data_IF_338908430453
#
_entry.id   IF_338908430453
#
_cell.length_a   1.000
_cell.length_b   1.000
_cell.length_c   1.000
_cell.angle_alpha   90.00
_cell.angle_beta   90.00
_cell.angle_gamma   90.00
#
_symmetry.space_group_name_H-M   'P 1'
#
loop_
_entity.id
_entity.type
_entity.pdbx_description
1 polymer ?
#
# COMPACT_ATOMS: atom_id res chain seq x y z
N UNK A 1 -0.04 -13.88 9.85
CA UNK A 1 1.08 -14.83 9.26
C UNK A 1 2.04 -13.63 8.44
N UNK A 2 3.54 -13.61 8.76
CA UNK A 2 4.68 -13.06 8.31
C UNK A 2 5.85 -13.59 8.20
N UNK A 3 5.20 -14.54 7.17
CA UNK A 3 6.36 -15.87 6.94
C UNK A 3 6.91 -15.53 5.45
N UNK A 4 7.22 -16.88 4.88
CA UNK A 4 7.69 -16.96 3.43
C UNK A 4 6.47 -17.71 2.40
N UNK A 5 6.21 -17.00 1.22
CA UNK A 5 5.18 -17.67 0.86
C UNK A 5 5.11 -18.98 0.53
N UNK A 6 5.92 -19.51 0.88
CA UNK A 6 6.08 -21.66 1.06
C UNK A 6 4.93 -21.66 2.48
N UNK A 7 5.28 -21.50 3.29
CA UNK A 7 4.62 -21.34 4.11
C UNK A 7 3.62 -20.64 4.39
N UNK A 8 3.19 -19.66 3.57
CA UNK A 8 1.81 -19.18 3.78
C UNK A 8 1.04 -19.96 2.87
N UNK A 9 0.98 -20.53 1.96
CA UNK A 9 0.28 -21.88 1.41
C UNK A 9 -0.04 -23.10 2.32
N UNK A 10 0.57 -23.70 3.09
CA UNK A 10 0.20 -24.77 4.39
C UNK A 10 -0.59 -23.86 5.73
N UNK A 11 -0.50 -22.64 6.20
CA UNK A 11 -1.49 -21.80 6.51
C UNK A 11 -1.97 -21.47 6.51
N UNK A 12 -2.72 -21.34 5.22
CA UNK A 12 -3.79 -20.94 4.85
C UNK A 12 -4.80 -22.70 4.75
N UNK A 13 -4.22 -23.10 3.81
CA UNK A 13 -5.20 -24.45 3.85
C UNK A 13 -5.42 -25.16 5.76
N UNK A 14 -4.54 -25.07 6.35
CA UNK A 14 -4.53 -25.06 7.93
C UNK A 14 -6.02 -24.25 8.26
N UNK A 15 -5.84 -22.63 8.28
CA UNK A 15 -6.63 -22.06 8.96
C UNK A 15 -8.31 -22.16 8.12
N UNK A 16 -8.12 -22.51 6.73
CA UNK A 16 -9.16 -22.70 5.68
C UNK A 16 -10.36 -23.73 6.64
N UNK A 17 -9.09 -25.34 6.46
CA UNK A 17 -9.82 -26.45 7.47
C UNK A 17 -10.04 -26.44 8.82
N UNK A 18 -10.24 -25.88 9.47
CA UNK A 18 -10.43 -24.89 10.96
C UNK A 18 -11.33 -23.94 11.11
N UNK A 19 -11.57 -23.01 10.02
CA UNK A 19 -12.72 -22.72 9.92
C UNK A 19 -12.18 -21.24 10.71
N UNK A 20 -10.68 -20.38 10.62
CA UNK A 20 -10.26 -19.84 11.23
C UNK A 20 -9.93 -18.38 10.10
N UNK A 21 -10.51 -17.21 10.77
CA UNK A 21 -9.45 -15.97 10.24
C UNK A 21 -8.25 -16.17 10.21
N UNK A 22 -7.76 -15.66 8.99
CA UNK A 22 -6.42 -15.27 8.44
C UNK A 22 -5.72 -13.84 7.90
N UNK A 23 -4.69 -13.90 8.96
CA UNK A 23 -4.29 -11.99 8.48
C UNK A 23 -2.98 -12.34 7.60
N UNK A 24 -2.67 -11.92 6.66
CA UNK A 24 -1.75 -12.38 5.97
C UNK A 24 -0.96 -10.61 5.65
N UNK A 25 0.39 -11.11 5.74
CA UNK A 25 1.37 -9.96 5.87
C UNK A 25 2.61 -10.60 4.81
N UNK A 26 2.63 -11.84 4.22
CA UNK A 26 3.57 -11.88 3.35
C UNK A 26 3.64 -11.23 2.18
N UNK A 27 5.11 -10.91 1.38
CA UNK A 27 4.43 -10.39 0.22
C UNK A 27 4.79 -11.54 -1.30
N UNK A 28 4.77 -11.10 -2.02
CA UNK A 28 5.22 -11.78 -3.75
C UNK A 28 4.83 -13.35 -3.46
N UNK A 29 3.70 -13.19 -3.83
CA UNK A 29 2.02 -14.29 -3.83
C UNK A 29 2.75 -14.78 -5.33
N UNK A 30 2.55 -16.34 -5.79
CA UNK A 30 2.76 -17.24 -6.86
C UNK A 30 0.76 -16.27 -8.08
N UNK A 31 0.62 -16.30 -8.93
CA UNK A 31 -0.66 -16.46 -9.33
C UNK A 31 -1.49 -17.28 -8.76
N UNK A 32 -0.89 -19.11 -8.68
CA UNK A 32 -1.47 -19.98 -8.15
C UNK A 32 -1.88 -19.83 -6.54
N UNK A 33 -1.26 -19.35 -5.73
CA UNK A 33 -1.17 -18.69 -4.17
C UNK A 33 -2.55 -17.76 -4.16
N UNK A 34 -2.61 -17.13 -5.46
CA UNK A 34 -3.81 -15.73 -5.16
C UNK A 34 -5.11 -16.68 -5.85
N UNK A 35 -5.02 -17.09 -6.23
CA UNK A 35 -5.97 -18.23 -6.50
C UNK A 35 -6.32 -18.83 -5.43
N UNK A 36 -5.65 -19.56 -4.46
CA UNK A 36 -6.20 -20.39 -3.39
C UNK A 36 -6.53 -19.22 -2.39
N UNK A 37 -5.76 -18.13 -2.15
CA UNK A 37 -6.80 -16.99 -1.07
C UNK A 37 -7.93 -16.22 -1.74
N UNK A 38 -7.94 -16.39 -3.01
CA UNK A 38 -9.04 -15.97 -3.78
C UNK A 38 -10.21 -16.87 -3.57
N UNK A 39 -10.14 -18.26 -3.73
CA UNK A 39 -11.00 -19.38 -3.00
C UNK A 39 -11.31 -19.30 -2.10
N UNK A 40 -10.18 -19.34 -0.43
CA UNK A 40 -10.15 -19.70 0.46
C UNK A 40 -10.91 -18.28 0.75
N UNK A 41 -10.91 -17.13 1.05
CA UNK A 41 -12.02 -16.15 1.31
C UNK A 41 -13.21 -15.85 1.24
N UNK A 42 -14.04 -16.92 0.65
CA UNK A 42 -15.18 -17.68 0.63
C UNK A 42 -15.95 -18.15 1.25
N UNK A 43 -14.66 -18.88 2.05
CA UNK A 43 -15.19 -19.70 3.48
C UNK A 43 -14.77 -19.29 4.70
N UNK A 44 -13.78 -18.19 5.07
CA UNK A 44 -13.12 -17.42 6.12
C UNK A 44 -12.64 -15.79 5.87
N UNK A 45 -12.51 -15.16 6.80
CA UNK A 45 -11.99 -13.96 6.28
C UNK A 45 -10.77 -14.16 6.38
N UNK A 46 -9.81 -13.41 5.39
CA UNK A 46 -8.78 -12.79 4.89
C UNK A 46 -8.38 -11.80 4.99
N UNK A 47 -7.56 -11.25 5.65
CA UNK A 47 -6.82 -9.52 5.83
C UNK A 47 -5.31 -10.27 5.07
N UNK A 48 -5.52 -9.55 3.67
CA UNK A 48 -4.18 -9.42 2.94
C UNK A 48 -3.57 -7.61 3.03
N UNK A 49 -2.15 -7.54 3.65
CA UNK A 49 -1.58 -6.23 3.46
C UNK A 49 -0.26 -6.31 3.30
N UNK A 50 0.31 -5.55 2.82
CA UNK A 50 1.45 -5.30 2.28
C UNK A 50 2.20 -4.53 4.19
N UNK A 51 1.73 -4.10 4.54
CA UNK A 51 2.17 -3.32 5.59
C UNK A 51 1.00 -3.16 6.49
N UNK A 52 0.93 -3.31 8.33
CA UNK A 52 -0.03 -3.33 8.87
C UNK A 52 -0.05 -2.40 9.88
N UNK A 53 0.75 -1.08 9.35
CA UNK A 53 0.72 0.01 10.69
C UNK A 53 -0.82 0.73 9.90
N UNK A 54 -1.35 1.26 11.41
CA UNK A 54 -2.54 1.69 11.51
C UNK A 54 -2.09 2.84 11.02
N UNK A 55 -0.93 3.95 11.21
CA UNK A 55 -0.65 4.87 10.46
C UNK A 55 -0.68 5.38 9.27
N UNK A 56 0.10 3.92 8.58
CA UNK A 56 0.41 3.74 7.23
C UNK A 56 -0.59 3.18 6.48
N UNK A 57 -1.74 2.73 6.60
CA UNK A 57 -3.23 2.68 6.60
C UNK A 57 -3.98 4.00 6.60
N UNK A 58 -3.86 4.89 7.55
CA UNK A 58 -4.84 5.87 7.17
C UNK A 58 -3.87 6.80 6.47
N UNK A 59 -2.68 6.83 6.24
CA UNK A 59 -1.95 7.89 5.28
C UNK A 59 -2.71 7.40 3.71
N UNK A 60 -2.46 6.14 3.72
CA UNK A 60 -3.25 5.53 2.02
C UNK A 60 -4.86 5.93 2.37
N UNK A 61 -5.82 5.94 2.74
CA UNK A 61 -6.79 6.46 2.88
C UNK A 61 -6.82 7.98 2.33
N UNK A 62 -6.01 8.73 3.52
CA UNK A 62 -5.26 10.14 3.38
C UNK A 62 -5.30 10.71 2.14
N UNK A 63 -3.97 9.54 1.55
CA UNK A 63 -3.77 10.02 -0.11
C UNK A 63 -5.26 10.01 -1.11
N UNK A 64 -5.42 8.70 -0.93
CA UNK A 64 -6.55 8.29 -1.64
C UNK A 64 -7.97 9.80 -1.67
N UNK A 65 -8.27 10.37 -0.32
CA UNK A 65 -8.94 11.24 -0.65
C UNK A 65 -8.37 12.88 -1.38
N UNK A 66 -7.71 12.89 -0.99
CA UNK A 66 -6.36 13.99 -1.61
C UNK A 66 -6.26 14.06 -2.96
N UNK A 67 -5.85 12.79 -3.45
CA UNK A 67 -6.00 11.96 -5.20
C UNK A 67 -7.61 12.42 -6.00
N UNK A 68 -8.89 11.92 -5.22
CA UNK A 68 -10.10 12.42 -6.05
C UNK A 68 -10.15 13.99 -5.44
N UNK A 69 -9.89 14.58 -4.60
CA UNK A 69 -10.09 16.09 -4.42
C UNK A 69 -9.09 17.37 -5.60
N UNK A 70 -8.05 16.86 -5.71
CA UNK A 70 -6.64 17.48 -5.92
C UNK A 70 -6.38 16.61 -7.56
N UNK A 71 -7.45 17.03 -8.47
CA UNK A 71 -7.45 16.55 -9.07
C UNK A 71 -6.28 17.44 -10.82
N UNK A 72 -6.67 17.91 -11.83
CA UNK A 72 -6.27 18.87 -13.05
C UNK A 72 -5.32 19.72 -12.20
N UNK A 73 -4.28 20.09 -12.49
CA UNK A 73 -3.03 20.96 -12.45
C UNK A 73 -2.52 20.84 -10.95
N UNK A 74 -2.50 19.16 -10.46
CA UNK A 74 -1.59 18.90 -9.43
C UNK A 74 -1.07 18.03 -9.58
N UNK A 75 0.32 17.69 -9.14
CA UNK A 75 1.49 16.57 -9.39
C UNK A 75 2.04 15.86 -8.35
N UNK A 76 2.04 14.42 -8.28
CA UNK A 76 2.29 13.79 -7.18
C UNK A 76 3.14 12.89 -7.69
N UNK A 77 3.84 13.32 -6.06
CA UNK A 77 5.54 12.50 -5.84
C UNK A 77 5.33 11.70 -4.60
N UNK A 78 5.91 10.54 -4.91
CA UNK A 78 5.96 9.82 -3.31
C UNK A 78 7.62 9.85 -3.14
N UNK A 79 7.79 10.21 -2.41
CA UNK A 79 9.24 10.39 -1.09
C UNK A 79 9.15 9.19 -0.33
N UNK A 80 10.41 8.35 -0.31
CA UNK A 80 10.54 7.41 0.99
C UNK A 80 12.25 7.36 0.98
N UNK A 81 12.15 7.16 2.39
CA UNK A 81 13.41 6.66 3.10
C UNK A 81 13.25 5.74 4.35
N UNK A 82 14.31 4.57 3.77
CA UNK A 82 14.47 3.37 4.71
C UNK A 82 15.45 3.48 5.56
N UNK A 83 16.49 2.28 6.39
CA UNK A 83 17.96 1.49 6.88
C UNK A 83 18.89 1.49 5.48
N UNK A 84 20.10 1.90 5.60
CA UNK A 84 20.97 1.52 4.28
C UNK A 84 20.97 0.20 3.63
N UNK A 85 20.31 -0.90 4.37
CA UNK A 85 20.58 -2.54 4.11
C UNK A 85 19.15 -2.45 3.41
N UNK A 86 18.36 -1.97 3.10
CA UNK A 86 16.65 -2.15 2.08
C UNK A 86 17.49 -2.47 0.81
N UNK A 87 16.83 -3.18 0.42
CA UNK A 87 17.35 -3.71 -0.92
C UNK A 87 16.59 -3.44 -1.95
N UNK A 88 14.76 -3.29 -1.84
CA UNK A 88 13.89 -2.86 -2.64
C UNK A 88 13.95 -1.73 -2.60
N UNK A 89 13.65 -0.68 -3.78
CA UNK A 89 13.42 0.60 -4.04
C UNK A 89 12.37 0.98 -5.59
N UNK A 90 11.28 1.20 -5.38
CA UNK A 90 10.66 1.72 -4.29
C UNK A 90 9.97 1.07 -3.17
N UNK A 91 9.95 1.27 -2.15
CA UNK A 91 9.15 0.07 -1.16
C UNK A 91 8.10 0.06 -0.99
N UNK A 92 7.48 -1.39 -0.99
CA UNK A 92 5.67 -1.90 -1.01
C UNK A 92 4.80 -0.78 -0.74
N UNK A 93 5.21 -0.07 0.63
CA UNK A 93 4.43 0.86 0.87
C UNK A 93 4.10 1.54 0.44
N UNK A 94 5.77 2.48 -0.61
CA UNK A 94 5.60 3.62 -1.49
C UNK A 94 4.63 3.14 -2.88
N UNK A 95 4.88 2.16 -3.39
CA UNK A 95 3.93 1.67 -4.45
C UNK A 95 2.50 1.41 -4.27
N UNK A 96 2.15 1.05 -2.72
CA UNK A 96 0.42 0.52 -2.40
C UNK A 96 -0.15 2.69 -2.05
N UNK A 97 0.87 3.22 -1.85
CA UNK A 97 0.53 5.01 -1.63
C UNK A 97 0.22 5.28 -3.76
N UNK A 98 0.85 5.18 -3.96
CA UNK A 98 0.70 5.51 -5.67
C UNK A 98 -0.21 4.58 -6.34
N UNK A 99 -0.32 3.55 -5.66
CA UNK A 99 -1.62 2.83 -6.77
C UNK A 99 -3.03 3.48 -6.02
N UNK A 100 -3.06 3.46 -4.66
CA UNK A 100 -4.09 4.06 -3.78
C UNK A 100 -4.26 5.76 -4.81
N UNK A 101 -3.32 6.39 -5.19
CA UNK A 101 -3.48 8.08 -5.61
C UNK A 101 -3.95 7.92 -6.89
N UNK A 102 -3.71 7.02 -7.85
CA UNK A 102 -3.29 6.31 -9.17
C UNK A 102 -4.97 6.58 -9.58
N UNK A 103 -5.22 5.17 -8.52
CA UNK A 103 -6.78 4.72 -8.89
C UNK A 103 -8.21 5.32 -8.06
N UNK A 104 -7.64 6.29 -7.31
CA UNK A 104 -8.65 7.73 -6.88
C UNK A 104 -8.19 8.63 -7.79
N UNK A 105 -7.40 8.51 -8.78
CA UNK A 105 -8.01 9.87 -10.20
C UNK A 105 -8.59 9.00 -11.29
N UNK A 106 -8.22 7.84 -11.48
CA UNK A 106 -8.45 7.04 -12.77
C UNK A 106 -9.79 6.10 -12.75
N UNK A 107 -10.13 6.00 -11.44
CA UNK A 107 -11.93 5.20 -10.77
C UNK A 107 -11.43 3.94 -10.94
N UNK A 108 -11.92 2.78 -10.21
CA UNK A 108 -11.96 1.73 -9.86
C UNK A 108 -11.56 0.74 -11.68
N UNK A 109 -10.67 0.17 -11.98
CA UNK A 109 -10.14 -0.75 -12.60
C UNK A 109 -10.05 0.08 -13.73
N UNK A 110 -9.50 0.49 -14.24
CA UNK A 110 -8.87 2.06 -14.30
C UNK A 110 -7.36 1.94 -14.36
N UNK A 111 -6.73 1.68 -13.07
CA UNK A 111 -5.47 2.02 -13.12
C UNK A 111 -4.50 0.59 -13.16
N UNK A 112 -5.03 -0.65 -14.56
CA UNK A 112 -4.36 -1.91 -14.85
C UNK A 112 -2.85 -0.98 -15.00
N UNK A 113 -1.64 -1.83 -14.64
CA UNK A 113 -0.60 -1.68 -15.32
C UNK A 113 0.35 -0.73 -13.88
N UNK A 114 1.49 -0.84 -13.99
CA UNK A 114 1.98 -0.11 -13.05
C UNK A 114 2.03 1.06 -13.22
N UNK A 115 2.31 2.00 -11.93
CA UNK A 115 2.78 3.52 -11.73
C UNK A 115 3.46 3.82 -12.63
N UNK A 116 3.62 4.52 -13.59
CA UNK A 116 5.06 5.07 -14.25
C UNK A 116 5.91 5.29 -13.80
N UNK A 117 7.04 4.56 -12.97
CA UNK A 117 8.04 4.58 -12.30
C UNK A 117 8.76 5.31 -13.29
N UNK A 118 8.76 6.53 -13.71
CA UNK A 118 10.03 7.54 -14.00
C UNK A 118 11.06 7.63 -12.72
N UNK A 119 12.30 6.75 -12.68
CA UNK A 119 13.49 7.32 -12.48
C UNK A 119 13.65 7.91 -13.87
N UNK A 120 14.25 8.89 -13.44
CA UNK A 120 14.29 10.16 -14.22
C UNK A 120 15.08 9.26 -15.39
N UNK A 121 14.27 9.75 -16.35
CA UNK A 121 14.66 9.03 -18.00
C UNK A 121 13.81 8.23 -18.24
N UNK A 122 13.21 8.87 -19.39
CA UNK A 122 12.53 8.45 -20.37
C UNK A 122 11.38 9.49 -21.04
N UNK A 123 11.55 9.97 -22.22
CA UNK A 123 10.81 10.84 -22.40
C UNK A 123 10.86 10.68 -23.92
N UNK A 124 10.21 10.88 -24.77
CA UNK A 124 9.48 11.02 -26.27
C UNK A 124 10.31 11.37 -26.39
N UNK A 125 11.37 11.53 -27.70
CA UNK A 125 12.60 12.12 -28.26
C UNK A 125 12.04 13.52 -28.99
N UNK A 126 10.32 13.79 -29.02
CA UNK A 126 10.06 15.28 -29.26
C UNK A 126 9.62 16.46 -27.84
N UNK A 127 9.41 15.63 -26.80
CA UNK A 127 9.34 16.57 -25.23
C UNK A 127 10.68 17.06 -25.34
N UNK A 128 10.37 18.58 -24.68
CA UNK A 128 12.16 19.36 -24.41
C UNK A 128 12.21 18.20 -22.92
N UNK A 129 13.30 17.71 -23.01
CA UNK A 129 13.90 16.93 -22.62
C UNK A 129 13.83 17.20 -21.03
N UNK A 130 13.46 16.84 -20.03
CA UNK A 130 12.64 16.39 -18.47
C UNK A 130 11.70 17.00 -18.07
N UNK A 131 10.90 17.13 -19.67
CA UNK A 131 9.34 17.52 -19.36
C UNK A 131 8.26 16.66 -18.33
N UNK A 132 8.02 16.56 -17.44
CA UNK A 132 6.83 16.02 -16.75
C UNK A 132 5.57 15.52 -17.53
N UNK A 133 5.40 14.29 -17.13
CA UNK A 133 3.98 13.88 -17.66
C UNK A 133 2.98 13.99 -17.44
N UNK A 134 1.99 14.58 -17.76
CA UNK A 134 0.82 14.50 -17.17
C UNK A 134 -0.04 13.37 -16.52
N UNK A 135 -0.68 13.04 -15.02
CA UNK A 135 -0.73 12.45 -14.27
C UNK A 135 0.51 11.48 -13.77
N UNK A 136 1.69 11.46 -14.46
CA UNK A 136 2.89 10.65 -13.91
C UNK A 136 3.17 10.91 -12.50
N UNK A 137 3.27 9.55 -11.94
CA UNK A 137 3.73 9.68 -10.19
C UNK A 137 5.05 9.52 -10.12
N UNK A 138 5.82 10.25 -9.61
CA UNK A 138 7.08 10.35 -9.22
C UNK A 138 7.22 9.40 -8.17
N UNK A 139 8.41 8.93 -8.16
CA UNK A 139 9.21 8.35 -7.16
C UNK A 139 10.54 8.71 -6.62
N UNK A 140 10.97 8.50 -5.39
CA UNK A 140 12.35 8.94 -4.59
C UNK A 140 12.52 8.43 -3.72
N UNK A 141 13.66 7.95 -3.32
CA UNK A 141 13.87 6.81 -2.75
C UNK A 141 15.37 6.94 -1.98
N UNK A 142 15.48 7.05 0.07
CA UNK A 142 16.45 7.40 0.13
C UNK A 142 16.79 6.12 0.95
N UNK A 143 18.48 5.60 1.18
CA UNK A 143 18.75 4.52 1.75
C UNK A 143 19.56 5.12 3.11
N UNK A 144 19.06 5.39 4.00
CA UNK A 144 20.40 6.25 5.48
C UNK A 144 20.20 5.44 6.73
N UNK A 145 21.32 5.23 7.21
CA UNK A 145 21.28 4.54 8.51
C UNK A 145 20.40 3.70 8.88
N UNK A 146 19.75 3.93 10.00
CA UNK A 146 18.76 2.73 10.72
C UNK A 146 17.36 3.14 10.66
N UNK A 147 16.76 4.24 9.92
CA UNK A 147 15.18 4.51 9.65
C UNK A 147 14.64 3.50 9.24
N UNK A 148 13.93 3.40 10.51
CA UNK A 148 12.66 2.01 10.34
C UNK A 148 11.99 2.01 8.57
N UNK A 149 11.14 3.36 8.82
CA UNK A 149 10.50 3.55 7.03
C UNK A 149 10.29 5.07 7.29
N UNK A 150 9.93 6.17 6.40
CA UNK A 150 9.24 7.04 6.22
C UNK A 150 8.66 7.42 4.83
N UNK A 151 7.75 7.90 4.41
CA UNK A 151 6.67 8.10 3.37
C UNK A 151 6.52 9.48 3.56
N UNK A 152 5.93 9.88 2.30
CA UNK A 152 5.97 11.64 1.81
C UNK A 152 5.14 11.51 0.58
N UNK A 153 3.80 11.61 0.60
CA UNK A 153 3.42 12.16 -0.66
C UNK A 153 2.77 13.37 -0.86
N UNK A 154 3.51 13.85 -2.17
CA UNK A 154 3.31 15.49 -2.47
C UNK A 154 2.47 15.67 -3.31
N UNK A 155 1.51 16.45 -2.84
CA UNK A 155 0.66 17.08 -4.18
C UNK A 155 0.58 18.61 -4.21
N UNK A 156 1.16 18.59 -5.81
CA UNK A 156 1.58 20.07 -5.97
C UNK A 156 1.45 20.57 -7.31
N UNK A 157 0.63 21.74 -6.82
CA UNK A 157 -0.36 22.16 -7.26
C UNK A 157 0.49 23.74 -7.84
N UNK A 158 0.01 24.75 -8.65
CA UNK A 158 0.40 26.07 -8.99
C UNK A 158 0.24 26.85 -7.53
N UNK A 159 1.40 27.04 -7.34
CA UNK A 159 1.16 28.29 -5.82
C UNK A 159 0.97 27.68 -4.52
N UNK A 160 0.77 26.10 -4.72
CA UNK A 160 0.15 25.28 -3.14
C UNK A 160 1.21 24.10 -3.24
N UNK A 161 1.57 23.54 -2.03
CA UNK A 161 1.74 22.35 -2.15
C UNK A 161 1.27 21.45 -0.57
N UNK A 162 0.21 20.28 -0.90
CA UNK A 162 0.31 19.53 0.09
C UNK A 162 0.85 18.32 0.94
N UNK A 163 1.56 17.92 1.64
CA UNK A 163 2.34 17.01 1.94
C UNK A 163 2.29 15.93 3.02
N UNK A 164 1.50 14.72 2.92
CA UNK A 164 0.86 13.71 3.72
C UNK A 164 2.28 12.80 3.89
N UNK A 165 2.48 12.92 5.09
CA UNK A 165 3.44 12.16 5.49
C UNK A 165 3.29 11.18 6.62
N UNK A 166 3.90 9.94 6.79
CA UNK A 166 3.96 8.81 7.92
C UNK A 166 5.73 8.68 8.39
N UNK A 167 5.91 8.49 9.21
CA UNK A 167 7.11 7.79 10.10
C UNK A 167 7.00 6.31 11.12
N UNK A 168 7.96 5.71 10.66
CA UNK A 168 7.58 5.00 11.83
C UNK A 168 9.02 5.00 12.60
N UNK A 169 8.69 5.13 13.83
CA UNK A 169 10.10 5.05 14.61
C UNK A 169 10.50 4.34 15.10
N UNK A 170 9.39 2.72 15.46
CA UNK A 170 9.40 1.74 16.23
C UNK A 170 8.90 0.58 15.06
N UNK A 171 9.48 -0.55 14.81
CA UNK A 171 8.86 -1.31 13.99
C UNK A 171 7.84 -2.10 14.99
N UNK A 172 7.79 -2.08 16.56
CA UNK A 172 6.50 -2.55 17.05
C UNK A 172 5.07 -1.98 16.74
N UNK A 173 5.38 -0.90 16.01
CA UNK A 173 3.83 -0.32 15.82
C UNK A 173 3.42 -1.39 14.16
N UNK A 174 4.05 -2.19 14.07
CA UNK A 174 3.79 -3.48 12.60
C UNK A 174 3.11 -4.26 13.77
N UNK A 175 3.95 -4.94 14.66
CA UNK A 175 3.11 -5.70 15.71
C UNK A 175 2.07 -5.45 16.44
N UNK A 176 1.73 -3.99 16.90
CA UNK A 176 0.61 -3.28 17.49
C UNK A 176 -0.62 -3.06 16.31
N UNK A 177 -0.64 -3.10 14.98
CA UNK A 177 -1.17 -3.02 13.92
C UNK A 177 -1.72 -4.31 13.62
N UNK A 178 -0.89 -5.37 13.27
CA UNK A 178 -1.41 -6.78 13.17
C UNK A 178 -2.19 -7.13 14.29
N UNK A 179 -1.61 -6.90 15.70
CA UNK A 179 -2.98 -7.35 16.42
C UNK A 179 -4.31 -6.46 16.44
N UNK A 180 -4.53 -5.75 16.13
CA UNK A 180 -5.40 -4.35 16.06
C UNK A 180 -6.30 -5.10 14.94
N UNK A 181 -5.55 -5.44 13.76
CA UNK A 181 -6.56 -6.00 12.57
C UNK A 181 -6.67 -7.74 12.87
N UNK A 182 -6.14 -8.68 13.27
CA UNK A 182 -6.57 -10.16 14.09
C UNK A 182 -7.66 -9.62 15.25
N UNK A 183 -7.44 -8.78 15.77
CA UNK A 183 -9.17 -8.63 16.68
C UNK A 183 -10.00 -7.76 16.01
N UNK A 184 -9.85 -6.97 14.92
CA UNK A 184 -11.46 -6.55 13.95
C UNK A 184 -11.13 -8.15 13.36
N UNK A 185 -10.24 -8.14 12.60
CA UNK A 185 -10.77 -9.75 11.52
C UNK A 185 -11.68 -11.00 12.25
N UNK A 186 -11.45 -10.77 13.80
CA UNK A 186 -12.14 -12.09 14.31
C UNK A 186 -13.71 -12.29 14.25
N UNK A 187 -14.23 -11.41 13.93
CA UNK A 187 -15.86 -10.93 14.26
C UNK A 187 -16.06 -11.13 12.56
N UNK A 188 -15.33 -10.73 11.79
CA UNK A 188 -15.93 -10.82 10.09
C UNK A 188 -16.21 -12.11 9.03
N UNK A 189 -17.23 -11.42 8.37
CA UNK A 189 -17.65 -12.55 7.71
C UNK A 189 -16.64 -13.64 6.96
N UNK A 190 -17.00 -14.21 6.43
CA UNK A 190 -15.69 -14.40 5.18
C UNK A 190 -15.82 -13.49 3.73
N UNK A 191 -14.77 -13.27 3.79
CA UNK A 191 -14.31 -11.93 2.43
C UNK A 191 -12.79 -12.04 3.10
N UNK A 192 -12.32 -11.21 1.57
CA UNK A 192 -10.75 -10.64 1.46
C UNK A 192 -11.22 -9.09 2.06
N UNK A 193 -10.41 -8.71 2.93
CA UNK A 193 -10.23 -7.35 3.71
C UNK A 193 -8.47 -6.89 3.64
N UNK A 194 -8.60 -5.72 3.45
CA UNK A 194 -7.16 -4.89 3.72
C UNK A 194 -7.22 -4.06 4.95
N UNK A 195 -6.06 -3.40 4.87
CA UNK A 195 -5.78 -2.59 6.33
C UNK A 195 -6.46 -1.31 6.01
N UNK A 196 -7.17 -1.19 5.36
CA UNK A 196 -8.34 0.04 5.13
C UNK A 196 -9.05 -0.07 5.61
N UNK A 197 -9.88 -1.35 6.00
CA UNK A 197 -11.42 -1.85 6.65
C UNK A 197 -11.44 -2.22 7.75
N UNK A 198 -9.94 -1.93 8.24
CA UNK A 198 -9.56 -2.14 9.93
C UNK A 198 -9.49 -0.31 10.26
N UNK A 199 -9.11 0.63 9.67
CA UNK A 199 -8.78 1.89 9.97
C UNK A 199 -10.31 2.75 9.91
N UNK A 200 -11.12 2.50 8.59
CA UNK A 200 -12.26 3.07 8.21
C UNK A 200 -13.35 2.39 8.76
N UNK A 201 -13.63 1.78 9.94
CA UNK A 201 -14.74 1.46 10.99
C UNK A 201 -15.61 2.56 10.96
N UNK A 202 -16.90 2.80 10.12
CA UNK A 202 -18.00 3.74 10.42
C UNK A 202 -18.22 3.72 11.81
N UNK A 203 -18.15 4.31 13.19
CA UNK A 203 -19.09 4.37 14.43
C UNK A 203 -20.54 4.70 13.86
N UNK A 204 -21.12 4.11 13.72
CA UNK A 204 -22.94 4.04 14.05
C UNK A 204 -22.57 5.05 14.81
N UNK A 205 -22.53 6.58 14.74
CA UNK A 205 -22.68 7.41 15.55
C UNK A 205 -24.10 7.42 15.18
#
# INVERSE_FOLDING_TARGET
DFSLPAATRANLLACRAARKPLLLCTTGYTAALEEDLSAASRDVALLVAANVSLGAAVLVELVRSAARSLTAGFDIDVLEMHHRTKRDAPSGTALTLAAAAREARLGPGRASGAPGVSAAGALPETAPAGARRDGEIGFAAVRAGDIVGEHTVLFTGAGEQLFLTHRALDRAIFARGALAAALWLQSRPAGRYGMGDVVLVKTNT
#
